data_IF_167435935676
#
_entry.id   IF_167435935676
#
_cell.length_a   1.000
_cell.length_b   1.000
_cell.length_c   1.000
_cell.angle_alpha   90.00
_cell.angle_beta   90.00
_cell.angle_gamma   90.00
#
_symmetry.space_group_name_H-M   'P 1'
#
loop_
_entity.id
_entity.type
_entity.pdbx_description
1 polymer ?
#
# COMPACT_ATOMS: atom_id res chain seq x y z
N UNK A 1 12.83 -7.04 18.36
CA UNK A 1 11.79 -5.59 18.99
C UNK A 1 10.35 -5.86 19.05
N UNK A 2 9.99 -5.20 20.04
CA UNK A 2 8.44 -5.23 20.27
C UNK A 2 8.19 -3.99 18.92
N UNK A 3 6.70 -4.24 18.39
CA UNK A 3 6.14 -2.70 17.79
C UNK A 3 5.78 -1.65 18.23
N UNK A 4 6.33 -0.75 18.17
CA UNK A 4 5.58 0.21 18.74
C UNK A 4 4.48 0.65 18.16
N UNK A 5 3.29 1.54 18.94
CA UNK A 5 1.92 1.68 18.62
C UNK A 5 2.15 2.95 17.80
N UNK A 6 1.48 2.92 16.42
CA UNK A 6 1.62 4.47 16.05
C UNK A 6 0.74 5.33 16.16
N UNK A 7 0.87 6.92 16.50
CA UNK A 7 0.43 7.77 17.64
C UNK A 7 -0.39 8.43 16.75
N UNK A 8 -2.03 8.14 16.78
CA UNK A 8 -2.83 8.91 16.12
C UNK A 8 -2.95 10.67 15.85
N UNK A 9 -2.24 11.10 16.51
CA UNK A 9 -1.79 12.60 16.66
C UNK A 9 -1.41 12.86 15.54
N UNK A 10 -0.35 12.02 15.14
CA UNK A 10 1.02 11.81 14.58
C UNK A 10 -0.07 11.79 12.63
N UNK A 11 -0.86 10.85 12.88
CA UNK A 11 -2.04 10.32 11.44
C UNK A 11 -2.79 11.41 11.29
N UNK A 12 -3.13 12.16 12.42
CA UNK A 12 -4.03 13.63 12.54
C UNK A 12 -3.35 14.52 11.03
N UNK A 13 -2.25 14.93 12.03
CA UNK A 13 -1.05 15.75 11.76
C UNK A 13 -0.46 15.39 10.10
N UNK A 14 -0.25 14.07 9.52
CA UNK A 14 -0.30 13.85 8.55
C UNK A 14 -1.30 13.99 7.20
N UNK A 15 -2.60 13.72 8.41
CA UNK A 15 -3.85 13.14 6.91
C UNK A 15 -4.11 15.40 7.17
N UNK A 16 -3.54 16.30 7.40
CA UNK A 16 -3.68 17.47 7.30
C UNK A 16 -2.81 17.84 5.72
N UNK A 17 -1.42 17.28 6.15
CA UNK A 17 -0.66 17.23 4.91
C UNK A 17 -0.70 16.80 3.68
N UNK A 18 -1.30 15.76 3.78
CA UNK A 18 -1.68 14.93 2.93
C UNK A 18 -2.55 15.47 1.94
N UNK A 19 -4.10 16.15 2.62
CA UNK A 19 -5.06 16.92 2.00
C UNK A 19 -4.92 18.08 0.99
N UNK A 20 -4.03 18.74 1.91
CA UNK A 20 -3.45 19.87 1.35
C UNK A 20 -2.19 20.09 0.42
N UNK A 21 -1.22 18.70 0.27
CA UNK A 21 -0.68 18.36 -0.94
C UNK A 21 -1.85 17.56 -2.68
N UNK A 22 -2.54 16.82 -1.91
CA UNK A 22 -3.40 16.15 -2.92
C UNK A 22 -2.21 15.46 -3.75
N UNK A 23 -1.73 14.23 -3.76
CA UNK A 23 -0.88 13.85 -4.26
C UNK A 23 -1.23 13.20 -5.62
N UNK A 24 -0.63 13.84 -6.72
CA UNK A 24 -1.10 13.21 -7.98
C UNK A 24 0.00 11.65 -7.97
N UNK A 25 -1.29 10.53 -7.55
CA UNK A 25 -0.80 9.48 -8.02
C UNK A 25 -0.98 8.93 -9.07
N UNK A 26 -0.27 7.96 -9.54
CA UNK A 26 -0.39 7.10 -10.80
C UNK A 26 -0.10 5.69 -10.48
N UNK A 27 -1.26 5.46 -10.64
CA UNK A 27 -1.74 3.92 -10.09
C UNK A 27 -2.23 3.36 -11.77
N UNK A 28 -0.99 2.33 -11.43
CA UNK A 28 -0.96 1.07 -12.19
C UNK A 28 -1.40 -0.39 -11.45
N UNK A 29 -2.82 -0.36 -11.70
CA UNK A 29 -3.55 -1.28 -10.70
C UNK A 29 -4.35 -2.07 -11.51
N UNK A 30 -4.67 -3.34 -10.55
CA UNK A 30 -5.44 -4.40 -11.31
C UNK A 30 -7.08 -3.98 -11.69
N UNK A 31 -7.23 -4.61 -12.98
CA UNK A 31 -8.63 -4.49 -13.45
C UNK A 31 -9.93 -4.29 -12.04
N UNK A 32 -9.67 -5.33 -11.69
CA UNK A 32 -10.78 -5.47 -10.43
C UNK A 32 -10.98 -4.23 -9.55
N UNK A 33 -10.17 -3.52 -9.44
CA UNK A 33 -10.17 -2.70 -8.34
C UNK A 33 -9.73 -0.90 -8.78
N UNK A 34 -10.17 -0.91 -10.27
CA UNK A 34 -9.40 0.21 -10.30
C UNK A 34 -10.37 1.42 -9.76
N UNK A 35 -11.66 1.53 -10.24
CA UNK A 35 -12.40 2.44 -9.39
C UNK A 35 -12.63 2.40 -8.26
N UNK A 36 -12.66 1.60 -7.61
CA UNK A 36 -12.38 1.61 -5.85
C UNK A 36 -11.47 2.23 -5.44
N UNK A 37 -9.84 2.01 -6.03
CA UNK A 37 -8.94 2.38 -5.58
C UNK A 37 -9.13 4.22 -5.90
N UNK A 38 -9.58 4.24 -7.19
CA UNK A 38 -9.45 5.76 -7.53
C UNK A 38 -10.50 6.91 -6.53
N UNK A 39 -11.77 6.30 -6.25
CA UNK A 39 -12.56 6.85 -5.27
C UNK A 39 -12.19 6.83 -3.48
N UNK A 40 -11.05 5.62 -3.20
CA UNK A 40 -10.33 5.58 -2.02
C UNK A 40 -9.77 7.03 -1.98
N UNK A 41 -8.92 7.17 -3.17
CA UNK A 41 -7.64 8.31 -2.96
C UNK A 41 -8.75 9.57 -3.23
N UNK A 42 -9.58 9.64 -3.56
CA UNK A 42 -10.43 10.93 -4.14
C UNK A 42 -11.07 11.22 -2.36
N UNK A 43 -11.46 10.60 -2.29
CA UNK A 43 -12.15 10.41 -0.67
C UNK A 43 -11.08 11.18 0.25
N UNK A 44 -10.15 10.44 0.63
CA UNK A 44 -8.86 11.00 1.10
C UNK A 44 -8.32 12.47 0.82
N UNK A 45 -8.35 13.05 -0.64
CA UNK A 45 -7.97 14.02 -0.67
C UNK A 45 -7.01 13.72 -1.81
N UNK A 46 -6.43 12.84 -2.27
CA UNK A 46 -5.38 12.70 -3.32
C UNK A 46 -6.30 12.39 -4.97
N UNK A 47 -5.21 13.05 -5.87
CA UNK A 47 -5.75 13.09 -7.18
C UNK A 47 -4.93 11.63 -7.69
N UNK A 48 -6.28 10.40 -8.05
CA UNK A 48 -5.50 9.70 -8.59
C UNK A 48 -5.65 9.51 -10.33
N UNK A 49 -4.18 9.23 -11.04
CA UNK A 49 -4.34 9.02 -12.64
C UNK A 49 -3.72 7.16 -12.92
N UNK A 50 -4.91 7.19 -13.42
CA UNK A 50 -5.11 5.20 -14.34
C UNK A 50 -4.98 5.61 -15.90
N UNK A 51 -3.38 5.61 -15.58
CA UNK A 51 -2.21 5.66 -17.00
C UNK A 51 -1.66 4.21 -16.67
N UNK A 52 -2.16 3.50 -18.04
CA UNK A 52 -1.73 2.27 -18.25
C UNK A 52 -1.42 1.71 -19.47
N UNK A 53 -1.35 3.10 -20.65
CA UNK A 53 -0.52 2.67 -22.05
C UNK A 53 0.56 2.80 -21.77
N UNK A 54 1.77 2.06 -22.16
CA UNK A 54 3.21 2.06 -22.07
C UNK A 54 4.09 3.23 -22.66
N UNK A 55 3.23 4.21 -23.80
CA UNK A 55 3.78 5.20 -24.26
C UNK A 55 3.06 6.53 -23.39
N UNK A 56 1.81 6.53 -22.60
CA UNK A 56 1.37 7.52 -21.62
C UNK A 56 2.55 7.41 -20.38
N UNK A 57 2.48 5.63 -20.16
CA UNK A 57 3.04 5.79 -18.83
C UNK A 57 4.01 5.93 -18.34
N UNK A 58 5.06 5.33 -19.26
CA UNK A 58 6.56 6.20 -19.13
C UNK A 58 6.90 7.88 -18.79
N UNK A 59 6.26 8.46 -19.74
CA UNK A 59 6.45 10.26 -19.33
C UNK A 59 5.32 10.41 -17.78
N UNK A 60 4.74 10.06 -17.76
CA UNK A 60 3.31 9.97 -16.71
C UNK A 60 4.12 10.08 -15.15
N UNK A 61 4.55 8.60 -15.39
CA UNK A 61 5.50 8.61 -13.81
C UNK A 61 6.82 9.44 -13.62
N UNK A 62 7.15 10.30 -14.57
CA UNK A 62 8.16 11.21 -14.21
C UNK A 62 7.39 12.41 -13.73
N UNK A 63 6.31 13.00 -13.92
CA UNK A 63 5.67 14.00 -13.57
C UNK A 63 4.54 13.78 -12.66
N UNK A 64 4.21 12.11 -12.31
CA UNK A 64 3.49 12.10 -10.70
C UNK A 64 4.16 12.28 -9.54
N UNK A 65 3.48 12.62 -8.81
CA UNK A 65 4.28 12.77 -7.19
C UNK A 65 4.46 11.14 -6.46
N UNK A 66 3.91 9.98 -6.94
CA UNK A 66 3.75 8.81 -6.29
C UNK A 66 3.60 8.07 -7.44
N UNK A 67 4.44 6.35 -7.70
CA UNK A 67 3.60 5.65 -8.87
C UNK A 67 3.26 4.45 -7.53
N UNK A 68 2.00 3.51 -7.96
CA UNK A 68 1.67 2.40 -7.73
C UNK A 68 1.91 1.65 -9.10
N UNK A 69 2.39 -0.05 -8.43
CA UNK A 69 2.66 -0.89 -9.07
C UNK A 69 1.99 -1.99 -8.39
N UNK A 70 0.55 -2.83 -8.93
CA UNK A 70 0.42 -3.58 -8.09
C UNK A 70 0.16 -5.19 -9.27
N UNK A 71 0.48 -5.80 -8.76
CA UNK A 71 0.93 -7.06 -10.08
C UNK A 71 -0.82 -7.82 -10.04
N UNK A 72 -1.92 -7.78 -9.54
CA UNK A 72 -2.93 -8.23 -9.86
C UNK A 72 -3.46 -7.95 -11.30
N UNK A 73 -4.38 -9.10 -11.91
CA UNK A 73 -4.40 -9.01 -13.39
C UNK A 73 -3.30 -8.61 -14.17
N UNK A 74 -1.98 -9.02 -13.93
CA UNK A 74 -0.99 -9.05 -14.40
C UNK A 74 -1.26 -9.69 -16.18
N UNK A 75 -0.84 -8.99 -16.90
CA UNK A 75 -0.36 -9.41 -18.42
C UNK A 75 1.02 -9.24 -19.09
N UNK A 76 1.53 -9.57 -20.10
CA UNK A 76 3.26 -9.42 -21.01
C UNK A 76 3.13 -7.80 -20.89
N UNK A 77 1.94 -7.42 -21.52
CA UNK A 77 2.04 -5.90 -21.90
C UNK A 77 1.82 -4.72 -20.72
N UNK A 78 1.39 -5.47 -19.92
CA UNK A 78 0.92 -4.58 -18.71
C UNK A 78 2.24 -4.70 -17.98
N UNK A 79 3.10 -5.66 -17.76
CA UNK A 79 4.30 -6.18 -17.18
C UNK A 79 5.57 -4.76 -17.74
N UNK A 80 5.71 -4.63 -19.12
CA UNK A 80 6.64 -4.04 -20.31
C UNK A 80 6.16 -2.70 -19.56
N UNK A 81 4.73 -1.93 -19.64
CA UNK A 81 4.11 -0.46 -19.46
C UNK A 81 4.55 -0.57 -17.48
N UNK A 82 4.13 -1.25 -16.86
CA UNK A 82 5.10 -1.13 -15.20
C UNK A 82 6.39 -0.88 -15.07
N UNK A 83 7.18 -1.94 -16.26
CA UNK A 83 8.61 -1.92 -15.87
C UNK A 83 9.17 -0.54 -16.40
N UNK A 84 8.37 0.18 -17.95
CA UNK A 84 9.05 1.20 -18.03
C UNK A 84 8.84 2.69 -17.14
N UNK A 85 7.36 2.28 -16.72
CA UNK A 85 6.77 3.28 -15.52
C UNK A 85 7.71 3.63 -14.91
N UNK A 86 8.22 2.62 -13.93
CA UNK A 86 8.83 2.21 -12.81
C UNK A 86 10.45 2.70 -13.20
N UNK A 87 11.22 2.18 -14.23
CA UNK A 87 12.25 2.80 -14.43
C UNK A 87 12.31 4.40 -14.89
N UNK A 88 11.56 4.76 -15.86
CA UNK A 88 10.76 6.74 -15.43
C UNK A 88 10.63 7.02 -13.84
N UNK A 89 10.07 6.74 -13.35
CA UNK A 89 9.80 6.90 -11.73
C UNK A 89 11.50 7.07 -10.84
N UNK A 90 12.02 5.57 -11.18
CA UNK A 90 13.12 5.88 -10.49
C UNK A 90 14.54 6.91 -11.13
N UNK A 91 14.49 7.13 -12.57
CA UNK A 91 15.05 8.41 -12.80
C UNK A 91 14.78 9.74 -12.71
N UNK A 92 13.18 9.76 -12.59
CA UNK A 92 12.83 10.94 -11.98
C UNK A 92 12.67 11.03 -10.52
N UNK A 93 13.50 10.16 -9.54
CA UNK A 93 13.22 10.04 -8.60
C UNK A 93 11.78 10.04 -7.79
N UNK A 94 11.26 9.98 -8.70
CA UNK A 94 9.12 9.81 -7.66
C UNK A 94 9.20 8.32 -6.80
N UNK A 95 9.24 8.46 -5.72
CA UNK A 95 8.83 7.24 -5.16
C UNK A 95 8.02 6.64 -5.92
N UNK A 96 8.12 5.04 -5.71
CA UNK A 96 6.85 4.05 -6.06
C UNK A 96 6.93 2.85 -5.30
N UNK A 97 5.87 2.23 -5.03
CA UNK A 97 5.14 1.28 -3.91
C UNK A 97 5.01 -0.05 -4.88
N UNK A 98 5.22 -0.84 -4.64
CA UNK A 98 5.08 -2.35 -4.85
C UNK A 98 3.92 -3.09 -4.30
N UNK A 99 3.13 -3.46 -5.02
CA UNK A 99 1.93 -4.42 -4.40
C UNK A 99 1.92 -5.78 -4.99
N UNK A 100 2.56 -6.93 -4.32
CA UNK A 100 3.28 -8.04 -5.11
C UNK A 100 2.23 -8.83 -4.92
N UNK A 101 0.60 -8.76 -5.40
CA UNK A 101 -0.38 -9.53 -5.26
C UNK A 101 -0.22 -10.89 -6.10
N UNK A 102 -0.65 -11.85 -5.09
CA UNK A 102 -0.56 -13.45 -5.15
C UNK A 102 0.71 -13.74 -5.80
N UNK A 103 1.80 -13.14 -5.41
CA UNK A 103 3.69 -13.08 -5.67
C UNK A 103 4.32 -14.80 -5.43
N UNK A 104 3.07 -15.49 -4.62
CA UNK A 104 3.94 -17.03 -3.99
C UNK A 104 3.51 -17.54 -4.68
N UNK A 105 2.41 -17.95 -5.51
CA UNK A 105 1.94 -18.81 -6.22
C UNK A 105 1.71 -18.83 -8.08
N UNK A 106 2.06 -17.96 -8.17
CA UNK A 106 2.13 -17.02 -9.67
C UNK A 106 3.89 -17.07 -10.27
N UNK A 107 4.17 -17.54 -10.84
CA UNK A 107 5.67 -17.45 -11.32
C UNK A 107 5.62 -16.59 -12.06
N UNK A 108 4.91 -16.81 -12.77
CA UNK A 108 5.22 -14.51 -13.88
C UNK A 108 5.56 -13.29 -13.04
N UNK A 109 4.00 -13.49 -12.09
CA UNK A 109 4.58 -12.42 -11.47
C UNK A 109 5.40 -11.79 -10.48
N UNK A 110 6.06 -13.58 -9.76
CA UNK A 110 7.21 -13.36 -8.74
C UNK A 110 8.42 -13.29 -9.97
N UNK A 111 8.46 -13.58 -10.89
CA UNK A 111 9.83 -12.99 -11.88
C UNK A 111 9.60 -11.61 -11.84
N UNK A 112 8.55 -11.05 -12.21
CA UNK A 112 8.67 -9.41 -12.98
C UNK A 112 8.47 -8.65 -11.38
N UNK A 113 8.26 -9.52 -10.06
CA UNK A 113 8.54 -8.61 -8.48
C UNK A 113 9.82 -8.59 -8.48
N UNK A 114 10.40 -9.58 -8.53
CA UNK A 114 11.73 -9.37 -8.13
C UNK A 114 12.61 -8.74 -8.90
N UNK A 115 12.19 -8.91 -10.23
CA UNK A 115 13.18 -7.64 -11.19
C UNK A 115 13.01 -6.46 -10.93
N UNK A 116 11.87 -6.28 -10.47
CA UNK A 116 11.55 -4.64 -10.11
C UNK A 116 12.14 -4.12 -9.13
N UNK A 117 12.48 -5.24 -8.01
CA UNK A 117 13.23 -4.78 -6.55
C UNK A 117 14.49 -4.05 -6.36
N UNK A 118 15.38 -4.46 -8.00
CA UNK A 118 16.29 -3.84 -8.16
C UNK A 118 16.37 -2.10 -8.20
N UNK A 119 14.95 -1.99 -8.57
CA UNK A 119 14.89 -0.33 -8.69
C UNK A 119 14.06 0.08 -7.61
N UNK A 120 14.85 -0.37 -6.40
CA UNK A 120 14.30 0.40 -5.08
C UNK A 120 13.01 0.95 -5.12
N UNK A 121 11.93 0.09 -4.75
CA UNK A 121 10.46 0.60 -4.35
C UNK A 121 10.91 1.52 -2.89
N UNK A 122 10.40 2.76 -2.72
CA UNK A 122 10.14 3.23 -1.19
C UNK A 122 9.23 2.57 -0.43
N UNK A 123 8.15 2.12 -0.94
CA UNK A 123 7.24 0.93 -0.07
C UNK A 123 6.44 0.05 -0.74
N UNK A 124 6.90 -1.82 0.05
CA UNK A 124 5.94 -2.64 -0.57
C UNK A 124 5.17 -2.76 0.64
N UNK A 125 3.82 -3.09 0.07
CA UNK A 125 2.66 -3.40 0.77
C UNK A 125 2.05 -5.03 0.36
N UNK A 126 2.35 -5.82 1.36
CA UNK A 126 1.36 -7.27 1.22
C UNK A 126 0.70 -7.62 2.36
N UNK A 127 -0.14 -9.01 2.27
CA UNK A 127 -0.56 -9.74 2.97
C UNK A 127 1.11 -10.76 3.90
N UNK A 128 0.64 -11.00 4.92
CA UNK A 128 1.68 -12.14 4.82
C UNK A 128 2.24 -12.92 4.21
N UNK A 129 1.16 -13.80 3.69
CA UNK A 129 1.80 -14.75 2.91
C UNK A 129 2.49 -14.15 1.67
N UNK A 130 2.31 -12.87 1.16
CA UNK A 130 2.81 -11.92 0.26
C UNK A 130 4.13 -11.72 -0.06
N UNK A 131 4.39 -11.20 1.56
CA UNK A 131 5.22 -11.00 2.24
C UNK A 131 6.73 -11.78 2.16
N UNK A 132 6.03 -12.83 3.05
CA UNK A 132 6.87 -14.01 3.38
C UNK A 132 7.12 -14.87 1.73
N UNK A 133 6.55 -14.53 0.59
CA UNK A 133 7.07 -14.69 0.00
C UNK A 133 8.25 -14.23 -0.78
N UNK A 134 7.60 -13.22 -1.16
CA UNK A 134 8.67 -12.21 -1.41
C UNK A 134 10.16 -12.15 -0.97
N UNK A 135 9.81 -11.79 0.26
CA UNK A 135 11.24 -12.14 1.00
C UNK A 135 12.13 -13.44 1.28
N UNK A 136 11.21 -14.61 1.03
CA UNK A 136 11.69 -16.13 1.17
C UNK A 136 12.44 -15.86 -0.24
N UNK A 137 12.09 -15.84 -1.70
CA UNK A 137 12.34 -15.75 -2.84
C UNK A 137 13.73 -14.70 -2.69
N UNK A 138 13.94 -13.90 -2.02
CA UNK A 138 14.92 -12.45 -2.17
C UNK A 138 15.98 -12.92 -0.88
N UNK A 139 15.53 -13.59 -0.38
CA UNK A 139 16.42 -14.61 0.75
C UNK A 139 16.67 -15.87 0.83
N UNK A 140 16.19 -16.72 -0.16
CA UNK A 140 16.28 -18.06 -0.31
C UNK A 140 15.27 -19.19 1.00
N UNK A 141 13.61 -18.87 1.02
CA UNK A 141 13.10 -19.19 2.13
C UNK A 141 12.13 -20.12 1.11
N UNK A 142 11.09 -20.69 1.95
CA UNK A 142 9.82 -21.40 2.20
C UNK A 142 8.13 -20.55 2.58
N UNK A 143 7.51 -20.26 2.22
CA UNK A 143 6.29 -19.00 2.96
C UNK A 143 5.45 -20.20 3.52
N UNK A 144 4.98 -19.72 4.60
CA UNK A 144 3.80 -19.95 5.57
C UNK A 144 2.49 -19.69 5.80
N UNK A 145 1.61 -20.56 5.85
CA UNK A 145 -0.02 -20.21 6.12
C UNK A 145 -0.61 -19.84 7.20
N UNK A 146 -1.11 -18.86 7.52
CA UNK A 146 -2.21 -18.57 9.11
C UNK A 146 -2.83 -17.33 9.26
N UNK A 147 -3.53 -17.07 10.58
CA UNK A 147 -4.15 -15.65 11.05
C UNK A 147 -3.13 -15.38 11.97
N UNK A 148 -2.22 -15.66 12.25
CA UNK A 148 -1.06 -14.89 13.09
C UNK A 148 0.41 -14.23 12.35
N UNK A 149 0.04 -14.47 10.92
CA UNK A 149 0.84 -14.50 10.25
C UNK A 149 1.56 -13.01 9.58
N UNK A 150 0.83 -12.02 10.31
CA UNK A 150 1.17 -11.13 10.04
C UNK A 150 2.18 -10.73 11.26
N UNK A 151 2.43 -10.67 12.55
CA UNK A 151 3.45 -10.67 13.39
C UNK A 151 4.22 -11.48 13.48
N UNK A 152 4.13 -12.90 12.34
CA UNK A 152 5.19 -14.21 12.79
C UNK A 152 6.06 -14.09 11.27
N UNK A 153 5.19 -12.98 10.40
CA UNK A 153 6.16 -12.76 9.20
C UNK A 153 6.95 -11.15 9.51
N UNK A 154 6.93 -10.52 10.45
CA UNK A 154 7.65 -9.33 11.04
C UNK A 154 9.29 -9.56 10.82
N UNK A 155 9.76 -10.82 11.28
CA UNK A 155 11.34 -10.97 10.85
C UNK A 155 12.09 -11.04 9.10
N UNK A 156 11.02 -11.43 8.22
CA UNK A 156 10.77 -11.38 7.15
C UNK A 156 10.66 -10.17 6.25
N UNK A 157 9.65 -9.42 6.77
CA UNK A 157 9.26 -7.94 6.53
C UNK A 157 10.70 -6.94 6.75
N UNK A 158 11.02 -6.88 7.63
CA UNK A 158 12.30 -6.88 8.31
C UNK A 158 13.07 -6.42 7.50
N UNK A 159 13.79 -7.49 7.44
CA UNK A 159 15.17 -8.56 6.56
C UNK A 159 14.94 -7.56 5.26
N UNK A 160 13.66 -7.85 4.62
CA UNK A 160 13.48 -7.49 3.41
C UNK A 160 13.41 -6.08 3.55
N UNK A 161 12.85 -4.93 3.89
CA UNK A 161 12.80 -3.88 4.10
C UNK A 161 14.57 -3.27 4.34
N UNK A 162 14.91 -4.06 5.01
CA UNK A 162 16.72 -3.37 5.22
C UNK A 162 17.56 -4.06 3.77
N UNK A 163 17.38 -4.98 3.16
CA UNK A 163 18.34 -5.42 1.89
C UNK A 163 17.42 -4.67 0.91
N UNK A 164 16.34 -3.98 0.55
CA UNK A 164 16.01 -3.72 -0.52
C UNK A 164 16.23 -1.40 -0.07
N UNK A 165 16.11 -1.13 1.70
CA UNK A 165 15.84 -0.15 1.95
C UNK A 165 15.00 0.72 1.61
N UNK A 166 13.87 0.48 1.56
CA UNK A 166 12.68 0.79 1.92
C UNK A 166 11.58 0.03 2.96
N UNK A 167 10.20 1.11 2.80
CA UNK A 167 9.13 0.14 4.07
C UNK A 167 8.51 -0.80 3.30
N UNK A 168 8.32 -1.80 4.32
CA UNK A 168 7.51 -2.81 4.19
C UNK A 168 6.07 -2.50 5.00
N UNK A 169 4.95 -2.93 4.58
CA UNK A 169 3.88 -2.87 4.91
C UNK A 169 3.05 -4.49 4.97
N UNK A 170 3.21 -4.80 6.25
CA UNK A 170 2.08 -6.29 6.54
C UNK A 170 0.73 -5.82 7.13
N UNK A 171 0.25 -6.43 6.30
CA UNK A 171 -1.36 -6.40 6.55
C UNK A 171 -1.97 -7.60 7.30
N UNK A 172 -3.30 -7.02 8.23
CA UNK A 172 -3.63 -8.26 8.79
C UNK A 172 -4.40 -7.58 9.88
N UNK A 173 -4.78 -8.43 10.52
CA UNK A 173 -5.66 -7.64 11.90
C UNK A 173 -5.48 -6.58 12.39
N UNK A 174 -4.05 -7.06 12.77
CA UNK A 174 -3.27 -5.74 13.02
C UNK A 174 -2.12 -5.34 11.77
N UNK A 175 -1.99 -4.12 11.51
CA UNK A 175 -0.91 -4.06 9.82
C UNK A 175 0.54 -3.65 10.62
N UNK A 176 1.68 -3.73 10.35
CA UNK A 176 2.66 -3.79 10.92
C UNK A 176 3.56 -3.11 9.49
N UNK A 177 4.06 -1.53 10.07
CA UNK A 177 4.54 -0.92 9.24
C UNK A 177 6.35 -1.06 9.85
N UNK A 178 7.12 -1.82 8.67
CA UNK A 178 8.74 -1.39 9.44
C UNK A 178 9.94 -0.57 8.48
N UNK A 179 10.46 -0.13 9.03
CA UNK A 179 11.75 0.42 7.59
C UNK A 179 13.16 -0.63 8.25
N UNK A 180 12.80 -1.86 9.38
CA UNK A 180 13.79 -2.72 9.17
C UNK A 180 14.41 -2.75 10.16
N UNK A 181 14.48 -1.54 11.40
CA UNK A 181 14.91 -0.91 12.07
C UNK A 181 13.67 -0.51 13.33
N UNK A 182 13.01 0.45 12.47
CA UNK A 182 12.03 0.34 13.83
C UNK A 182 10.83 -0.01 13.27
N UNK A 183 9.49 -0.60 13.68
CA UNK A 183 8.06 -1.48 13.47
C UNK A 183 7.21 -0.59 14.15
N UNK A 184 6.02 0.20 13.48
CA UNK A 184 4.90 0.60 14.29
C UNK A 184 3.51 -0.69 14.04
N UNK A 185 2.84 -0.95 14.96
CA UNK A 185 1.56 -1.33 14.45
C UNK A 185 0.32 -0.78 14.69
N UNK A 186 -0.58 -1.07 13.97
CA UNK A 186 -1.19 -0.59 13.64
C UNK A 186 -2.59 -0.97 14.34
N UNK A 187 -3.62 -1.29 14.80
CA UNK A 187 -4.65 -2.26 15.33
C UNK A 187 -5.61 -1.61 14.94
N UNK A 188 -7.28 -2.08 14.78
CA UNK A 188 -8.15 -1.60 13.93
C UNK A 188 -8.42 -2.38 13.12
N UNK A 189 -9.63 -1.46 12.50
CA UNK A 189 -10.65 -1.94 11.34
C UNK A 189 -11.50 -3.16 11.89
N UNK A 190 -12.27 -3.51 11.00
CA UNK A 190 -13.47 -4.22 11.14
C UNK A 190 -13.04 -5.61 10.24
N UNK A 191 -13.96 -6.95 10.32
CA UNK A 191 -13.59 -7.94 9.60
C UNK A 191 -14.72 -7.96 8.15
N UNK A 192 -15.12 -7.15 7.98
CA UNK A 192 -15.96 -6.61 7.04
C UNK A 192 -15.54 -6.44 5.56
N UNK A 193 -14.35 -5.80 5.92
CA UNK A 193 -12.84 -5.28 5.12
C UNK A 193 -12.52 -6.68 4.26
N UNK A 194 -12.77 -7.59 4.48
CA UNK A 194 -11.90 -8.42 4.37
C UNK A 194 -13.27 -9.46 3.19
N UNK A 195 -14.72 -8.76 3.11
CA UNK A 195 -15.76 -9.03 2.39
C UNK A 195 -15.45 -8.18 1.30
N UNK A 196 -14.94 -7.58 1.01
CA UNK A 196 -15.21 -5.88 -0.35
C UNK A 196 -13.64 -6.77 -0.92
N UNK A 197 -13.83 -6.41 -1.87
CA UNK A 197 -13.06 -6.80 -2.67
C UNK A 197 -11.89 -5.11 -3.30
N UNK A 198 -10.64 -5.39 -2.46
CA UNK A 198 -9.80 -4.10 -3.48
C UNK A 198 -9.55 -3.11 -1.91
N UNK A 199 -9.84 -3.25 -1.10
CA UNK A 199 -9.30 -2.41 0.26
C UNK A 199 -7.97 -2.67 0.49
N UNK A 200 -7.00 -3.68 0.45
CA UNK A 200 -5.64 -4.02 0.55
C UNK A 200 -5.03 -3.13 -0.48
N UNK A 201 -5.82 -3.26 -2.11
CA UNK A 201 -5.03 -2.86 -3.04
C UNK A 201 -5.38 -1.66 -3.25
N UNK A 202 -6.42 -0.83 -2.67
CA UNK A 202 -6.80 0.69 -2.58
C UNK A 202 -5.93 1.53 -1.07
N UNK A 203 -5.55 0.46 -0.61
CA UNK A 203 -4.13 0.70 1.06
C UNK A 203 -3.12 0.91 -0.07
N UNK A 204 -2.69 0.09 -0.57
CA UNK A 204 -1.34 0.30 -1.44
C UNK A 204 -1.42 1.41 -2.39
N UNK A 205 -2.50 2.10 -2.40
CA UNK A 205 -2.02 3.16 -3.79
C UNK A 205 -2.36 4.86 -2.59
N UNK A 206 -3.06 4.31 -1.35
CA UNK A 206 -2.81 5.62 0.05
C UNK A 206 -1.20 4.90 0.80
N UNK A 207 -0.60 4.15 0.49
CA UNK A 207 0.67 3.84 0.89
C UNK A 207 1.45 4.32 -0.65
N UNK A 208 1.82 4.14 -1.48
CA UNK A 208 1.94 5.35 -2.46
C UNK A 208 1.55 6.63 -2.82
N UNK A 209 0.97 7.03 -2.74
CA UNK A 209 0.77 8.75 -2.02
C UNK A 209 1.23 9.35 -0.86
N UNK A 210 1.45 8.29 0.00
CA UNK A 210 1.56 8.71 1.28
C UNK A 210 3.06 9.34 1.78
N UNK A 211 4.11 8.20 0.60
CA UNK A 211 5.58 8.25 0.01
C UNK A 211 6.14 9.57 -0.33
N UNK A 212 4.95 10.54 -1.13
CA UNK A 212 5.19 11.44 -1.78
C UNK A 212 4.96 12.34 -0.18
N UNK A 213 4.97 12.18 0.66
CA UNK A 213 5.08 13.52 1.61
C UNK A 213 6.11 14.07 2.47
N UNK A 214 6.72 15.00 3.02
CA UNK A 214 7.64 15.40 3.42
C UNK A 214 7.87 14.70 4.94
N UNK A 215 8.85 14.02 5.38
CA UNK A 215 8.81 14.00 6.90
C UNK A 215 9.97 12.51 7.03
N UNK A 216 9.17 11.55 7.78
CA UNK A 216 9.80 10.28 8.04
C UNK A 216 8.84 9.20 7.14
N UNK A 217 9.17 8.42 6.01
CA UNK A 217 8.52 7.92 5.08
C UNK A 217 8.02 6.73 5.90
N UNK A 218 8.20 6.44 7.29
CA UNK A 218 7.85 5.24 8.28
C UNK A 218 6.29 5.54 8.73
N UNK A 219 6.33 6.84 9.21
CA UNK A 219 5.30 7.48 10.10
C UNK A 219 4.28 8.14 9.26
N UNK A 220 4.31 8.47 8.20
CA UNK A 220 4.12 8.86 6.32
C UNK A 220 3.00 7.44 6.14
N UNK A 221 3.51 6.36 6.13
CA UNK A 221 2.83 5.23 5.31
C UNK A 221 2.40 4.42 6.80
N UNK A 222 2.81 4.24 8.19
CA UNK A 222 1.39 3.87 8.73
C UNK A 222 0.30 5.20 9.42
N UNK A 223 0.73 5.95 8.50
CA UNK A 223 -0.15 7.09 9.26
C UNK A 223 -1.24 6.74 7.90
N UNK A 224 -0.66 6.42 6.66
CA UNK A 224 -2.12 5.76 5.66
C UNK A 224 -2.56 4.07 6.13
N UNK A 225 -1.98 3.38 6.93
CA UNK A 225 -2.42 2.05 7.14
C UNK A 225 -3.47 2.82 8.35
N UNK A 226 -3.69 3.70 9.36
CA UNK A 226 -3.99 4.18 10.03
C UNK A 226 -5.53 4.90 9.85
N UNK A 227 -6.03 5.37 8.38
CA UNK A 227 -6.63 6.37 8.08
C UNK A 227 -7.96 5.50 7.77
N UNK A 228 -7.21 4.29 6.68
CA UNK A 228 -8.31 2.62 6.31
C UNK A 228 -8.73 2.12 7.40
N UNK A 229 -8.14 1.50 8.64
CA UNK A 229 -8.35 1.13 9.90
C UNK A 229 -9.34 1.81 10.12
N UNK A 230 -9.23 2.88 10.60
CA UNK A 230 -10.20 4.19 11.06
C UNK A 230 -11.37 3.85 10.37
N UNK A 231 -11.39 4.21 9.02
CA UNK A 231 -12.37 4.44 8.01
C UNK A 231 -13.23 3.15 7.87
N UNK A 232 -12.27 1.84 8.07
CA UNK A 232 -13.12 0.24 8.02
C UNK A 232 -13.55 0.24 8.88
N UNK A 233 -13.45 0.75 10.69
CA UNK A 233 -14.33 0.66 11.70
C UNK A 233 -15.48 1.37 11.50
N UNK A 234 -15.25 2.71 11.39
CA UNK A 234 -16.95 3.35 10.89
C UNK A 234 -17.29 3.18 10.25
N UNK A 235 -17.10 2.68 9.07
CA UNK A 235 -17.84 2.22 8.01
C UNK A 235 -18.74 1.05 8.07
N UNK A 236 -18.25 -0.24 9.36
CA UNK A 236 -18.70 -1.55 9.76
C UNK A 236 -19.59 -0.99 10.40
N UNK A 237 -19.55 -0.31 11.53
CA UNK A 237 -20.52 0.73 12.29
C UNK A 237 -21.80 1.20 11.70
N UNK A 238 -21.91 1.74 10.09
CA UNK A 238 -22.86 2.04 9.73
C UNK A 238 -23.62 0.78 8.58
N UNK A 239 -22.72 0.15 8.53
CA UNK A 239 -23.25 -0.58 7.84
C UNK A 239 -23.87 -1.92 7.59
N UNK A 240 -24.99 -2.58 6.99
CA UNK A 240 -25.60 -4.30 7.30
C UNK A 240 -25.15 -5.22 6.73
N UNK A 241 -23.89 -4.97 6.03
CA UNK A 241 -23.23 -5.99 5.30
C UNK A 241 -22.24 -5.19 3.90
N UNK A 242 -21.78 -6.18 3.38
CA UNK A 242 -20.75 -5.45 2.13
C UNK A 242 -21.08 -4.82 1.33
N UNK A 243 -22.77 -5.14 0.88
CA UNK A 243 -23.20 -3.85 -0.16
C UNK A 243 -23.29 -2.60 0.31
N UNK A 244 -23.42 -2.38 1.69
CA UNK A 244 -23.50 -0.69 2.26
C UNK A 244 -22.32 -0.33 2.51
N UNK A 245 -21.34 -1.32 3.10
CA UNK A 245 -20.25 -1.09 3.48
C UNK A 245 -19.34 -0.24 2.45
N UNK A 246 -19.51 -0.26 1.27
CA UNK A 246 -18.20 0.49 0.16
C UNK A 246 -18.61 1.89 0.38
N UNK A 247 -19.92 2.20 0.17
CA UNK A 247 -20.15 3.91 0.03
C UNK A 247 -20.36 4.25 1.55
N UNK A 248 -20.59 3.51 2.54
CA UNK A 248 -19.71 3.91 4.04
C UNK A 248 -18.32 4.28 3.98
N UNK A 249 -17.38 3.16 3.74
CA UNK A 249 -16.25 3.65 4.19
C UNK A 249 -15.61 4.59 2.76
N UNK A 250 -16.12 5.24 1.64
CA UNK A 250 -15.86 6.37 1.21
C UNK A 250 -16.19 7.40 1.83
N UNK A 251 -17.44 8.00 2.38
CA UNK A 251 -17.75 8.70 3.22
C UNK A 251 -16.66 8.76 4.82
N UNK A 252 -16.73 7.91 5.12
CA UNK A 252 -15.77 7.51 6.45
C UNK A 252 -14.37 7.89 6.08
N UNK A 253 -13.72 7.94 4.95
CA UNK A 253 -12.59 8.15 4.10
C UNK A 253 -12.68 9.63 4.06
N UNK A 254 -14.06 10.70 3.23
CA UNK A 254 -14.00 11.84 3.31
C UNK A 254 -14.29 12.84 4.08
N UNK A 255 -15.30 11.98 5.69
CA UNK A 255 -15.05 12.59 6.50
C UNK A 255 -14.22 12.25 7.67
N UNK A 256 -13.36 11.86 7.02
CA UNK A 256 -12.13 10.92 8.08
C UNK A 256 -11.65 12.31 8.88
N UNK A 257 -11.80 12.33 10.55
CA UNK A 257 -11.10 13.23 11.61
C UNK A 257 -10.68 12.62 12.66
N UNK A 258 -9.04 12.44 12.27
CA UNK A 258 -8.23 11.47 13.09
C UNK A 258 -8.16 12.64 14.54
N UNK A 259 -8.97 11.83 15.78
CA UNK A 259 -8.94 12.98 16.87
C UNK A 259 -7.29 12.00 17.27
N UNK A 260 -6.99 13.60 18.16
CA UNK A 260 -5.85 13.40 18.56
C UNK A 260 -6.27 13.06 20.36
N UNK A 261 -6.40 11.50 20.48
CA UNK A 261 -6.35 11.08 21.75
C UNK A 261 -5.34 11.45 22.76
N UNK A 262 -4.80 12.04 23.89
CA UNK A 262 -4.20 12.22 25.04
C UNK A 262 -3.79 11.14 25.07
#
# INVERSE_FOLDING_TARGET
MQPDLHCRTLAAHTLKHFRARSPLTHCMTNDVVQTFTANTLLALGASPAMVIDPAEARPFAAIANALLVNVGTLTASRADAMRAAVESAYDAKTPWTLDPVAVGALEFRRRFCLDLLSLRPAAIRGNASEILALAGMALGGRGVDTTEAALASLPAAQALARQIDCIVVVTGEVDYVTNGQRTLSIPGGDPLMTRIVGTGCALSAVVAASCALPGAALDNVASACCWMKLAGQAAAERSEGPGSFIPAFLDALYHLEVEAHQ
#
